data_IF_498422326555
#
_entry.id   IF_498422326555
#
_cell.length_a   1.000
_cell.length_b   1.000
_cell.length_c   1.000
_cell.angle_alpha   90.00
_cell.angle_beta   90.00
_cell.angle_gamma   90.00
#
_symmetry.space_group_name_H-M   'P 1'
#
loop_
_entity.id
_entity.type
_entity.pdbx_description
1 polymer ?
#
# COMPACT_ATOMS: atom_id res chain seq x y z
N UNK A 1 -16.90 20.22 30.82
CA UNK A 1 -18.05 21.24 29.80
C UNK A 1 -18.56 20.36 28.48
N UNK A 2 -19.51 20.21 28.34
CA UNK A 2 -19.57 19.77 26.98
C UNK A 2 -19.87 20.64 25.56
N UNK A 3 -19.14 20.71 24.49
CA UNK A 3 -18.99 21.87 23.90
C UNK A 3 -20.65 22.59 23.03
N UNK A 4 -21.76 22.74 23.70
CA UNK A 4 -23.16 22.76 23.59
C UNK A 4 -22.98 24.14 22.34
N UNK A 5 -22.28 25.17 22.04
CA UNK A 5 -21.67 25.71 21.12
C UNK A 5 -20.97 25.58 20.23
N UNK A 6 -20.43 23.85 20.16
CA UNK A 6 -18.95 23.74 19.48
C UNK A 6 -19.39 23.38 17.85
N UNK A 7 -18.47 22.89 16.77
CA UNK A 7 -19.00 22.33 15.76
C UNK A 7 -19.54 21.04 15.71
N UNK A 8 -19.02 20.31 16.39
CA UNK A 8 -19.57 18.63 16.52
C UNK A 8 -21.37 18.45 16.87
N UNK A 9 -21.77 19.88 17.79
CA UNK A 9 -23.13 19.96 18.50
C UNK A 9 -23.52 20.72 16.47
N UNK A 10 -22.81 21.06 16.13
CA UNK A 10 -24.10 22.30 15.09
C UNK A 10 -24.28 20.71 14.22
N UNK A 11 -22.96 19.99 13.78
CA UNK A 11 -23.17 18.61 12.54
C UNK A 11 -24.13 17.59 13.27
N UNK A 12 -24.27 17.35 14.26
CA UNK A 12 -25.34 16.60 15.07
C UNK A 12 -26.51 17.35 14.64
N UNK A 13 -27.10 18.35 14.63
CA UNK A 13 -27.89 19.09 15.19
C UNK A 13 -28.84 19.12 13.55
N UNK A 14 -27.76 19.42 12.27
CA UNK A 14 -27.66 19.04 10.76
C UNK A 14 -28.32 18.24 10.45
N UNK A 15 -27.49 16.78 10.60
CA UNK A 15 -28.20 15.79 10.51
C UNK A 15 -28.90 15.00 11.19
N UNK A 16 -29.79 15.53 12.49
CA UNK A 16 -31.00 15.35 12.85
C UNK A 16 -32.09 16.02 12.35
N UNK A 17 -31.67 17.52 11.94
CA UNK A 17 -32.49 17.87 10.79
C UNK A 17 -32.52 17.28 9.40
N UNK A 18 -32.09 17.19 9.15
CA UNK A 18 -32.29 15.96 7.54
C UNK A 18 -32.35 14.42 7.96
N UNK A 19 -32.94 14.10 8.89
CA UNK A 19 -33.63 12.85 9.25
C UNK A 19 -32.50 11.62 9.28
N UNK A 20 -30.93 11.86 8.95
CA UNK A 20 -30.06 10.84 8.97
C UNK A 20 -29.94 10.45 10.32
N UNK A 21 -29.52 9.25 9.98
CA UNK A 21 -28.64 8.67 11.29
C UNK A 21 -27.05 8.72 10.98
N UNK A 22 -26.59 8.19 11.78
CA UNK A 22 -24.74 8.70 11.90
C UNK A 22 -24.82 7.73 10.52
N UNK A 23 -25.06 6.38 10.59
CA UNK A 23 -24.70 5.02 9.31
C UNK A 23 -25.01 5.66 8.38
N UNK A 24 -26.23 6.85 7.91
CA UNK A 24 -26.76 6.88 6.44
C UNK A 24 -26.02 8.24 6.44
N UNK A 25 -25.81 9.17 7.42
CA UNK A 25 -24.53 10.50 6.77
C UNK A 25 -23.18 9.77 6.11
N UNK A 26 -22.96 8.79 6.94
CA UNK A 26 -21.42 8.32 7.03
C UNK A 26 -22.01 7.66 5.48
N UNK A 27 -22.64 6.68 4.96
CA UNK A 27 -22.83 6.35 3.12
C UNK A 27 -22.83 7.82 2.91
N UNK A 28 -23.73 8.65 2.87
CA UNK A 28 -24.19 9.53 1.77
C UNK A 28 -22.78 10.25 1.34
N UNK A 29 -22.21 10.47 2.59
CA UNK A 29 -20.71 11.47 2.28
C UNK A 29 -19.30 10.84 2.56
N UNK A 30 -19.30 9.49 1.83
CA UNK A 30 -17.94 8.48 2.16
C UNK A 30 -17.02 8.19 3.04
N UNK A 31 -17.83 8.96 4.40
CA UNK A 31 -16.95 8.77 5.57
C UNK A 31 -17.29 7.71 6.53
N UNK A 32 -16.73 7.08 7.24
CA UNK A 32 -16.96 6.21 8.11
C UNK A 32 -18.05 6.84 9.30
N UNK A 33 -19.12 5.59 10.18
CA UNK A 33 -20.06 5.89 11.49
C UNK A 33 -19.03 6.35 12.19
N UNK A 34 -17.72 5.53 12.35
CA UNK A 34 -16.35 6.27 13.61
C UNK A 34 -16.23 7.74 13.33
N UNK A 35 -15.81 8.33 11.83
CA UNK A 35 -15.55 9.75 11.84
C UNK A 35 -16.79 10.28 11.69
N UNK A 36 -17.60 10.27 11.53
CA UNK A 36 -18.94 10.67 11.87
C UNK A 36 -19.34 11.30 13.60
N UNK A 37 -19.34 10.23 14.05
CA UNK A 37 -19.34 10.11 15.93
C UNK A 37 -18.10 10.74 16.21
N UNK A 38 -17.19 10.87 16.13
CA UNK A 38 -15.78 11.71 16.12
C UNK A 38 -15.91 13.02 16.15
N UNK A 39 -16.34 13.73 14.84
CA UNK A 39 -16.71 14.67 14.49
C UNK A 39 -18.06 15.14 15.32
N UNK A 40 -19.07 14.72 15.54
CA UNK A 40 -20.39 14.94 16.72
C UNK A 40 -19.65 15.33 18.10
N UNK A 41 -18.68 14.23 18.58
CA UNK A 41 -18.46 14.53 19.68
C UNK A 41 -17.35 15.64 19.50
N UNK A 42 -16.83 16.22 18.60
CA UNK A 42 -15.56 17.14 18.71
C UNK A 42 -14.51 16.89 19.36
N UNK A 43 -14.28 15.07 19.12
CA UNK A 43 -13.06 14.83 18.73
C UNK A 43 -12.10 15.34 17.81
N UNK A 44 -12.26 15.60 17.13
CA UNK A 44 -11.70 16.63 15.56
C UNK A 44 -11.41 17.59 16.07
N UNK A 45 -10.50 18.05 16.26
CA UNK A 45 -10.43 19.89 16.64
C UNK A 45 -10.26 20.41 15.19
N UNK A 46 -10.01 19.90 13.72
CA UNK A 46 -9.68 20.64 12.95
C UNK A 46 -9.86 19.37 11.91
N UNK A 47 -10.95 19.38 10.85
CA UNK A 47 -11.92 18.79 9.91
C UNK A 47 -10.88 19.18 8.74
N UNK A 48 -11.01 18.48 7.63
CA UNK A 48 -10.53 18.70 6.07
C UNK A 48 -11.17 19.95 5.76
N UNK A 49 -11.07 20.78 4.88
CA UNK A 49 -12.22 21.41 3.68
C UNK A 49 -12.78 20.61 3.26
N UNK A 50 -12.26 19.60 2.57
CA UNK A 50 -13.05 18.45 1.62
C UNK A 50 -13.97 17.69 2.09
N UNK A 51 -13.58 17.03 3.89
CA UNK A 51 -13.95 16.48 4.34
C UNK A 51 -15.51 17.02 5.05
N UNK A 52 -15.46 19.21 5.03
CA UNK A 52 -16.40 19.59 5.17
C UNK A 52 -17.41 19.70 4.42
N UNK A 53 -16.80 19.80 3.14
CA UNK A 53 -17.89 19.46 1.62
C UNK A 53 -18.15 18.71 1.41
N UNK A 54 -17.96 17.15 1.56
CA UNK A 54 -18.48 15.93 1.57
C UNK A 54 -19.71 15.96 2.40
N UNK A 55 -19.16 16.62 3.45
CA UNK A 55 -20.50 16.63 4.74
C UNK A 55 -21.79 17.83 4.12
N UNK A 56 -21.00 18.51 4.16
CA UNK A 56 -22.33 19.71 3.36
C UNK A 56 -23.20 18.71 2.16
N UNK A 57 -22.33 18.50 1.30
CA UNK A 57 -23.35 17.80 -0.02
C UNK A 57 -24.09 16.73 0.55
N UNK A 58 -23.25 15.78 1.25
CA UNK A 58 -24.42 14.89 2.05
C UNK A 58 -25.86 14.88 2.75
N UNK A 59 -25.68 16.62 3.44
CA UNK A 59 -26.72 16.85 4.24
C UNK A 59 -27.51 18.06 3.39
N UNK A 60 -27.06 17.80 2.32
CA UNK A 60 -27.97 18.73 1.27
C UNK A 60 -28.08 19.97 1.68
N UNK A 61 -26.80 20.71 2.21
CA UNK A 61 -27.15 22.44 2.39
C UNK A 61 -26.73 23.01 1.28
N UNK A 62 -27.50 24.26 1.35
CA UNK A 62 -27.15 24.96 0.27
C UNK A 62 -25.43 25.79 0.61
N UNK A 63 -25.17 26.19 -0.40
CA UNK A 63 -23.73 27.09 -0.20
C UNK A 63 -22.74 27.65 0.83
N UNK A 64 -24.04 28.65 1.15
CA UNK A 64 -24.37 29.61 1.97
C UNK A 64 -24.20 28.51 3.55
N UNK A 65 -24.69 27.58 3.58
CA UNK A 65 -24.66 26.67 4.79
C UNK A 65 -24.09 25.65 5.34
N UNK A 66 -23.37 25.66 3.65
CA UNK A 66 -21.62 24.91 3.96
C UNK A 66 -20.62 25.74 4.44
N UNK A 67 -20.98 27.43 4.18
CA UNK A 67 -19.73 28.14 4.17
C UNK A 67 -20.49 28.22 6.38
N UNK A 68 -21.25 28.41 6.52
CA UNK A 68 -21.33 28.86 8.19
C UNK A 68 -20.64 27.03 8.77
N UNK A 69 -20.98 25.95 8.32
CA UNK A 69 -20.24 25.02 8.75
C UNK A 69 -18.82 24.70 8.62
N UNK A 70 -17.96 25.38 7.47
CA UNK A 70 -16.94 25.79 7.64
C UNK A 70 -15.90 26.34 8.62
N UNK A 71 -17.26 27.69 8.55
CA UNK A 71 -17.20 28.75 9.71
C UNK A 71 -16.98 28.04 11.01
N UNK A 72 -17.35 27.53 11.46
CA UNK A 72 -17.73 27.04 13.09
C UNK A 72 -17.07 25.90 13.12
N UNK A 73 -16.53 24.73 12.09
CA UNK A 73 -15.22 24.10 12.32
C UNK A 73 -13.46 24.93 12.64
N UNK A 74 -13.28 26.38 11.96
CA UNK A 74 -12.53 27.17 11.85
C UNK A 74 -12.32 27.39 13.40
N UNK A 75 -13.66 28.21 13.93
CA UNK A 75 -13.63 28.63 15.38
C UNK A 75 -13.40 27.94 16.73
N UNK A 76 -13.65 26.56 16.28
CA UNK A 76 -13.54 25.81 17.78
C UNK A 76 -12.27 25.80 18.53
N UNK A 77 -11.34 26.83 18.42
CA UNK A 77 -10.26 27.14 18.63
C UNK A 77 -9.39 27.96 20.13
N UNK A 78 -9.60 27.46 21.30
CA UNK A 78 -8.62 28.70 22.00
C UNK A 78 -7.48 28.79 21.58
N UNK A 79 -6.69 29.70 21.34
CA UNK A 79 -5.74 30.52 20.89
C UNK A 79 -4.12 29.53 21.15
N UNK A 80 -3.53 28.56 20.26
CA UNK A 80 -2.55 28.09 20.64
C UNK A 80 -1.22 29.20 21.54
N UNK A 81 -0.99 28.58 22.09
CA UNK A 81 0.30 28.94 23.12
C UNK A 81 1.27 28.72 22.09
N UNK A 82 2.54 29.46 21.80
CA UNK A 82 3.73 29.01 20.88
C UNK A 82 4.57 28.59 21.77
N UNK A 83 4.86 27.86 21.82
CA UNK A 83 5.47 26.30 22.78
C UNK A 83 7.14 27.48 22.59
N UNK A 84 7.90 27.02 23.80
CA UNK A 84 9.04 27.79 23.83
C UNK A 84 10.34 27.46 22.35
N UNK A 85 10.96 27.75 22.04
CA UNK A 85 11.99 27.66 21.18
C UNK A 85 13.10 27.12 22.37
N UNK A 86 13.90 25.91 21.22
CA UNK A 86 14.86 24.34 21.59
C UNK A 86 16.00 25.66 22.17
N UNK A 87 16.61 25.34 23.38
CA UNK A 87 17.93 25.39 24.06
C UNK A 87 18.49 23.80 23.65
N UNK A 88 19.38 24.25 22.39
CA UNK A 88 20.61 23.36 22.12
C UNK A 88 21.56 23.46 23.35
N UNK A 89 22.10 22.31 23.57
CA UNK A 89 22.72 21.97 24.10
C UNK A 89 24.33 21.42 23.77
N UNK A 90 25.55 22.00 23.47
CA UNK A 90 26.30 22.14 22.72
C UNK A 90 27.59 21.15 22.32
N UNK A 91 27.70 20.48 21.54
CA UNK A 91 29.04 19.53 21.06
C UNK A 91 30.71 20.04 21.53
N UNK A 92 30.93 18.94 22.82
CA UNK A 92 32.09 19.16 23.05
C UNK A 92 33.11 18.58 22.32
N UNK A 93 34.24 19.52 21.86
CA UNK A 93 35.08 18.73 20.64
C UNK A 93 36.53 19.08 21.51
N UNK A 94 37.43 17.59 21.32
CA UNK A 94 38.72 17.52 21.48
C UNK A 94 39.10 16.27 21.00
N UNK A 95 40.60 16.76 20.58
CA UNK A 95 41.13 16.58 18.81
C UNK A 95 42.22 15.43 19.27
N UNK A 96 42.83 14.87 17.61
CA UNK A 96 43.98 14.02 17.06
C UNK A 96 45.27 14.84 18.57
N UNK A 97 46.18 13.55 18.07
CA UNK A 97 47.25 12.47 17.41
C UNK A 97 48.03 11.73 18.43
N UNK A 98 48.93 11.43 17.73
CA UNK A 98 49.07 10.18 16.52
C UNK A 98 49.81 9.17 16.79
N UNK A 99 50.20 8.20 15.82
CA UNK A 99 50.97 7.10 15.23
C UNK A 99 51.76 5.81 15.89
N UNK A 100 51.53 5.13 15.61
CA UNK A 100 52.85 4.19 14.81
C UNK A 100 52.31 2.53 14.02
N UNK A 101 53.23 2.50 13.55
CA UNK A 101 52.87 1.40 12.42
C UNK A 101 54.04 -0.07 13.45
N UNK A 102 52.73 -0.82 12.86
CA UNK A 102 53.16 -2.46 12.01
C UNK A 102 52.99 -3.79 11.84
N UNK A 103 53.06 -4.07 10.82
CA UNK A 103 52.19 -5.28 10.25
C UNK A 103 53.49 -6.18 9.67
N UNK A 104 52.82 -7.76 9.89
CA UNK A 104 52.83 -8.54 8.94
C UNK A 104 52.12 -9.91 9.28
N UNK A 105 51.39 -10.24 8.55
CA UNK A 105 50.59 -11.34 7.51
C UNK A 105 52.13 -12.38 7.62
N UNK A 106 51.38 -14.10 6.85
CA UNK A 106 50.24 -14.61 7.04
C UNK A 106 49.79 -15.43 7.38
N UNK A 107 48.78 -16.55 7.23
CA UNK A 107 48.88 -17.79 6.75
C UNK A 107 47.05 -17.65 6.91
N UNK A 108 46.19 -18.54 6.08
CA UNK A 108 46.13 -19.81 5.22
C UNK A 108 46.10 -20.63 5.13
N UNK A 109 45.34 -21.53 4.92
CA UNK A 109 44.35 -21.63 4.32
C UNK A 109 43.10 -22.41 4.31
N UNK A 110 41.97 -23.31 3.41
CA UNK A 110 40.87 -22.83 3.68
C UNK A 110 39.57 -24.14 3.56
N UNK A 111 38.26 -24.59 3.24
CA UNK A 111 37.86 -26.08 3.78
C UNK A 111 37.55 -27.03 2.42
N UNK A 112 36.76 -27.62 3.05
CA UNK A 112 36.48 -28.97 2.42
C UNK A 112 34.49 -29.45 2.51
N UNK A 113 33.61 -29.26 1.99
CA UNK A 113 33.13 -30.33 1.60
C UNK A 113 33.27 -30.75 0.27
N UNK A 114 32.98 -32.82 0.21
CA UNK A 114 31.34 -32.76 0.11
C UNK A 114 31.31 -34.22 0.38
N UNK A 115 29.70 -34.78 -0.15
CA UNK A 115 30.24 -36.16 -0.70
C UNK A 115 28.78 -37.15 -0.37
N UNK A 116 27.50 -37.10 -0.56
CA UNK A 116 26.41 -38.21 -0.49
C UNK A 116 26.94 -39.87 -1.35
N UNK A 117 27.11 -40.58 -0.54
CA UNK A 117 25.82 -41.84 -1.45
C UNK A 117 24.80 -42.50 -0.53
N UNK A 118 24.86 -43.97 -1.20
CA UNK A 118 23.29 -44.11 -2.15
C UNK A 118 22.48 -45.17 -0.25
N UNK A 119 21.43 -45.32 -1.45
CA UNK A 119 20.32 -46.60 -0.75
C UNK A 119 20.79 -48.21 -0.99
N UNK A 120 20.19 -48.68 0.15
CA UNK A 120 19.63 -50.00 -0.36
C UNK A 120 19.73 -50.87 0.76
N UNK A 121 18.14 -51.62 0.79
CA UNK A 121 18.08 -53.16 1.74
C UNK A 121 18.61 -53.18 3.33
N UNK A 122 18.25 -54.43 3.83
CA UNK A 122 16.57 -54.36 4.07
C UNK A 122 16.77 -55.39 5.22
N UNK A 123 15.72 -55.76 5.30
CA UNK A 123 15.03 -57.41 6.81
C UNK A 123 15.44 -57.33 8.26
N UNK A 124 14.79 -58.32 9.23
CA UNK A 124 15.23 -58.47 10.35
C UNK A 124 13.76 -57.84 11.07
N UNK A 125 12.46 -58.65 11.71
CA UNK A 125 12.63 -59.74 12.51
C UNK A 125 13.04 -59.59 13.81
N UNK A 126 12.05 -59.40 15.11
CA UNK A 126 10.60 -60.32 15.54
C UNK A 126 10.48 -59.90 17.02
N UNK A 127 9.53 -60.23 17.44
CA UNK A 127 8.59 -60.37 18.64
C UNK A 127 7.80 -59.45 19.14
N UNK A 128 7.00 -58.88 19.94
CA UNK A 128 5.93 -60.22 19.22
C UNK A 128 5.17 -60.10 20.61
N UNK A 129 3.79 -60.73 20.87
CA UNK A 129 2.63 -60.64 21.86
C UNK A 129 2.10 -59.44 22.15
N UNK A 130 0.77 -59.92 23.05
CA UNK A 130 -0.38 -60.60 23.07
C UNK A 130 -1.13 -59.21 23.13
N UNK A 131 -2.70 -59.27 23.10
CA UNK A 131 -3.67 -60.26 22.62
C UNK A 131 -5.05 -59.68 22.25
N UNK A 132 -5.84 -59.45 21.29
CA UNK A 132 -7.59 -59.79 20.90
C UNK A 132 -8.27 -58.38 21.47
N UNK A 133 -9.32 -58.45 21.11
CA UNK A 133 -10.24 -59.50 20.07
C UNK A 133 -10.91 -58.59 19.14
N UNK A 134 -11.26 -59.25 18.06
CA UNK A 134 -13.13 -59.45 16.89
C UNK A 134 -13.77 -58.49 17.60
N UNK A 135 -14.03 -57.99 16.25
CA UNK A 135 -15.40 -58.03 15.60
C UNK A 135 -14.97 -57.61 14.15
N UNK A 136 -15.39 -57.93 12.99
CA UNK A 136 -16.64 -59.25 12.15
C UNK A 136 -16.88 -58.71 10.85
N UNK A 137 -16.85 -59.12 10.13
CA UNK A 137 -17.70 -59.17 8.97
C UNK A 137 -17.46 -58.54 7.82
N UNK A 138 -17.09 -58.86 6.22
CA UNK A 138 -16.77 -58.78 4.88
C UNK A 138 -17.75 -57.92 4.71
N UNK A 139 -18.44 -57.37 3.58
CA UNK A 139 -19.06 -57.39 2.74
C UNK A 139 -18.17 -56.43 1.04
N UNK A 140 -18.23 -57.34 -0.20
CA UNK A 140 -17.36 -57.35 -1.19
C UNK A 140 -18.60 -56.54 -2.13
N UNK A 141 -18.69 -55.27 -2.65
CA UNK A 141 -19.01 -55.01 -4.00
C UNK A 141 -18.47 -54.29 -5.00
N UNK A 142 -18.11 -55.15 -5.65
CA UNK A 142 -17.48 -54.39 -6.76
C UNK A 142 -18.49 -53.55 -8.29
N UNK A 143 -18.50 -52.59 -8.26
CA UNK A 143 -19.17 -52.31 -9.29
C UNK A 143 -18.62 -51.08 -10.23
N UNK A 144 -18.18 -51.10 -11.43
CA UNK A 144 -17.68 -49.83 -12.70
C UNK A 144 -18.58 -49.55 -13.36
N UNK A 145 -18.92 -48.14 -13.04
CA UNK A 145 -19.94 -47.57 -14.04
C UNK A 145 -19.28 -46.48 -14.24
N UNK A 146 -18.61 -45.77 -16.09
CA UNK A 146 -18.33 -45.12 -16.03
C UNK A 146 -19.40 -43.36 -16.28
N UNK A 147 -19.23 -42.36 -16.60
CA UNK A 147 -19.52 -40.90 -16.12
C UNK A 147 -21.07 -40.45 -17.31
N UNK A 148 -21.44 -39.60 -15.98
CA UNK A 148 -22.35 -38.85 -16.68
C UNK A 148 -23.10 -37.77 -15.68
N UNK A 149 -22.29 -36.25 -15.73
CA UNK A 149 -23.16 -35.47 -15.27
C UNK A 149 -24.11 -35.46 -13.70
N UNK A 150 -23.64 -34.49 -12.61
CA UNK A 150 -24.28 -33.21 -12.20
C UNK A 150 -23.10 -32.43 -11.46
N UNK A 151 -22.47 -31.10 -11.92
CA UNK A 151 -21.88 -30.31 -11.17
C UNK A 151 -22.80 -29.41 -10.85
N UNK A 152 -22.37 -29.24 -9.32
CA UNK A 152 -23.38 -28.81 -8.49
C UNK A 152 -22.48 -28.30 -7.27
N UNK A 153 -20.74 -28.66 -7.35
CA UNK A 153 -20.32 -27.44 -6.47
C UNK A 153 -20.99 -26.01 -6.00
N UNK A 154 -20.93 -25.46 -5.21
CA UNK A 154 -21.14 -24.17 -4.75
C UNK A 154 -20.52 -22.84 -5.45
N UNK A 155 -20.63 -22.76 -6.67
CA UNK A 155 -19.53 -21.74 -7.67
C UNK A 155 -19.45 -20.02 -7.09
N UNK A 156 -18.53 -20.19 -6.03
CA UNK A 156 -18.07 -18.92 -5.69
C UNK A 156 -18.29 -17.74 -6.78
N UNK A 157 -18.80 -16.67 -7.11
CA UNK A 157 -18.46 -15.87 -8.48
C UNK A 157 -17.12 -14.97 -8.03
N UNK A 158 -16.42 -15.89 -9.00
CA UNK A 158 -15.07 -14.63 -9.07
C UNK A 158 -15.66 -13.41 -10.13
N UNK A 159 -15.91 -12.57 -9.48
CA UNK A 159 -16.18 -11.13 -9.65
C UNK A 159 -14.96 -10.49 -10.33
N UNK A 160 -13.68 -11.08 -10.65
CA UNK A 160 -12.95 -10.81 -11.52
C UNK A 160 -13.07 -9.97 -12.99
N UNK A 161 -13.01 -8.80 -12.88
CA UNK A 161 -13.23 -8.23 -14.38
C UNK A 161 -13.40 -6.13 -14.11
N UNK A 162 -14.51 -5.84 -13.14
CA UNK A 162 -14.12 -4.22 -13.07
C UNK A 162 -14.65 -3.66 -11.54
N UNK A 163 -14.49 -4.60 -10.69
CA UNK A 163 -14.59 -4.49 -9.56
C UNK A 163 -13.25 -4.45 -8.19
N UNK A 164 -12.12 -4.63 -8.88
CA UNK A 164 -11.17 -4.97 -8.31
C UNK A 164 -9.83 -4.11 -7.45
N UNK A 165 -10.29 -2.78 -8.20
CA UNK A 165 -9.42 -1.61 -7.95
C UNK A 165 -10.43 -1.08 -7.19
N UNK A 166 -10.40 -0.14 -5.78
CA UNK A 166 -11.57 0.54 -5.15
C UNK A 166 -11.35 1.57 -5.57
N UNK A 167 -10.01 2.69 -5.51
CA UNK A 167 -9.95 3.74 -5.35
C UNK A 167 -8.41 4.40 -4.83
N UNK A 168 -7.77 5.84 -5.09
CA UNK A 168 -6.49 6.15 -4.66
C UNK A 168 -7.04 6.17 -3.10
N UNK A 169 -5.88 5.70 -2.37
CA UNK A 169 -6.63 6.11 -0.79
C UNK A 169 -5.71 7.32 -0.37
N UNK A 170 -4.23 7.52 -1.07
CA UNK A 170 -3.81 8.82 -1.00
C UNK A 170 -2.62 8.76 -2.10
N UNK A 171 -1.81 9.96 -1.62
CA UNK A 171 -0.46 10.26 -2.38
C UNK A 171 0.40 11.31 -1.64
N UNK A 172 1.73 11.31 -2.10
CA UNK A 172 2.24 12.79 -1.46
C UNK A 172 3.70 13.02 -2.63
N UNK A 173 3.77 13.89 -3.17
CA UNK A 173 5.14 14.28 -3.72
C UNK A 173 5.51 15.28 -2.07
N UNK A 174 6.70 14.39 -1.80
CA UNK A 174 7.58 14.86 -0.66
C UNK A 174 9.15 15.35 -1.10
N UNK A 175 8.75 16.44 -1.72
CA UNK A 175 9.85 17.49 -2.64
C UNK A 175 9.91 18.52 -1.41
N UNK A 176 11.30 19.22 -0.61
CA UNK A 176 11.22 20.38 -0.34
C UNK A 176 10.96 21.40 -1.12
N UNK A 177 9.72 22.50 -0.68
CA UNK A 177 9.60 23.98 -1.49
C UNK A 177 10.79 24.54 -1.93
N UNK A 178 11.52 25.06 -0.98
CA UNK A 178 13.11 25.36 -1.69
C UNK A 178 13.85 24.62 -0.83
N UNK A 179 15.03 23.90 -1.32
CA UNK A 179 15.75 22.53 -0.97
C UNK A 179 16.89 23.25 -0.22
N UNK A 180 17.83 23.01 0.36
CA UNK A 180 17.36 21.14 1.24
C UNK A 180 17.37 21.71 2.51
N UNK A 181 16.50 20.96 3.37
CA UNK A 181 17.00 19.84 3.90
C UNK A 181 15.75 18.35 3.39
N UNK A 182 16.59 17.46 2.56
CA UNK A 182 15.73 16.08 2.82
C UNK A 182 14.82 15.77 3.84
N UNK A 183 13.72 14.72 3.01
CA UNK A 183 12.39 14.07 3.84
C UNK A 183 12.87 13.26 4.62
N UNK A 184 12.15 12.54 5.25
CA UNK A 184 12.33 11.05 6.18
C UNK A 184 11.18 10.67 6.40
N UNK A 185 10.24 10.98 6.05
CA UNK A 185 8.91 10.17 6.08
C UNK A 185 7.53 11.40 5.29
N UNK A 186 6.64 10.48 4.98
CA UNK A 186 5.19 11.15 5.07
C UNK A 186 4.06 11.05 5.60
N UNK A 187 2.89 12.08 5.99
CA UNK A 187 2.10 11.44 6.55
C UNK A 187 0.44 11.75 5.65
N UNK A 188 0.30 10.63 5.21
CA UNK A 188 -0.81 10.22 3.86
C UNK A 188 -2.63 9.95 4.66
N UNK A 189 -3.27 11.34 4.73
CA UNK A 189 -4.71 11.28 5.15
C UNK A 189 -5.17 10.43 3.80
N UNK A 190 -6.18 9.79 4.49
CA UNK A 190 -7.43 8.32 3.61
C UNK A 190 -8.47 9.95 2.65
N UNK A 191 -8.04 9.63 1.54
CA UNK A 191 -9.08 10.55 0.81
C UNK A 191 -10.37 9.67 0.61
N UNK A 192 -10.60 8.35 0.23
CA UNK A 192 -11.17 7.54 0.07
C UNK A 192 -11.65 6.68 1.21
N UNK A 193 -12.27 6.73 2.51
CA UNK A 193 -12.71 5.06 2.94
C UNK A 193 -12.40 4.03 2.65
N UNK A 194 -11.71 3.50 3.35
CA UNK A 194 -11.37 2.01 2.95
C UNK A 194 -11.88 0.69 3.88
N UNK A 195 -12.74 -0.21 3.23
CA UNK A 195 -13.48 -1.28 3.32
C UNK A 195 -13.17 -1.95 3.95
N UNK A 196 -13.69 -2.86 5.21
CA UNK A 196 -13.23 -4.00 6.02
C UNK A 196 -13.03 -5.21 4.86
N UNK A 197 -11.36 -5.83 5.14
CA UNK A 197 -11.26 -6.57 4.44
C UNK A 197 -10.09 -6.50 2.54
N UNK A 198 -10.17 -5.04 2.46
CA UNK A 198 -9.53 -4.43 1.00
C UNK A 198 -8.23 -4.68 0.94
N UNK A 199 -7.71 -4.58 0.09
CA UNK A 199 -6.11 -4.79 0.32
C UNK A 199 -5.47 -3.58 0.00
N UNK A 200 -5.02 -3.41 0.73
CA UNK A 200 -3.71 -1.83 0.75
C UNK A 200 -2.32 -2.07 0.10
N UNK A 201 -2.04 -1.29 -0.83
CA UNK A 201 -0.97 -1.14 -1.82
C UNK A 201 -0.55 -0.26 -1.64
N UNK A 202 0.95 0.25 -0.66
CA UNK A 202 1.43 1.53 -0.31
C UNK A 202 2.83 1.44 -1.37
N UNK A 203 2.78 2.31 -2.72
CA UNK A 203 3.82 2.33 -2.92
C UNK A 203 4.91 3.45 -2.41
N UNK A 204 6.38 2.94 -2.55
CA UNK A 204 6.89 4.11 -2.50
C UNK A 204 8.54 4.33 -2.76
N UNK A 205 8.65 5.25 -3.79
CA UNK A 205 9.76 5.92 -4.10
C UNK A 205 10.22 6.88 -4.09
N UNK A 206 11.74 6.63 -3.87
CA UNK A 206 12.74 7.22 -3.43
C UNK A 206 13.70 7.77 -4.08
N UNK A 207 14.19 8.95 -4.26
CA UNK A 207 16.05 9.05 -5.14
C UNK A 207 16.47 10.05 -4.27
N UNK A 208 17.92 9.69 -4.15
CA UNK A 208 18.85 10.29 -3.58
C UNK A 208 19.01 9.62 -2.00
N UNK A 209 18.16 8.16 -1.99
CA UNK A 209 17.96 7.68 -0.45
C UNK A 209 19.39 7.31 0.49
N UNK A 210 19.02 7.52 1.41
CA UNK A 210 20.38 6.68 2.56
C UNK A 210 19.87 5.64 2.69
N UNK A 211 21.54 4.77 3.13
CA UNK A 211 20.73 3.18 3.75
C UNK A 211 20.14 3.55 4.75
N UNK A 212 19.18 2.30 4.63
CA UNK A 212 17.80 1.83 6.06
C UNK A 212 16.85 1.54 5.99
N UNK A 213 15.70 1.20 6.78
CA UNK A 213 14.49 0.79 6.95
C UNK A 213 13.55 1.71 6.37
N UNK A 214 12.44 1.31 5.57
CA UNK A 214 11.34 1.98 5.16
C UNK A 214 10.44 1.35 6.00
N UNK A 215 9.28 2.15 6.76
CA UNK A 215 8.20 1.82 7.74
C UNK A 215 6.98 2.28 6.89
N UNK A 216 5.90 1.55 7.16
CA UNK A 216 4.79 1.97 6.84
C UNK A 216 3.55 1.42 8.28
N UNK A 217 2.87 2.04 8.53
CA UNK A 217 1.94 2.46 10.10
C UNK A 217 0.81 3.02 9.61
N UNK A 218 -0.38 3.00 10.38
CA UNK A 218 -1.63 3.33 10.10
C UNK A 218 -1.96 3.51 11.50
N UNK A 219 -3.15 4.47 11.42
CA UNK A 219 -4.10 4.87 13.08
C UNK A 219 -5.07 3.66 13.17
N UNK A 220 -5.42 2.72 12.30
CA UNK A 220 -6.14 1.66 12.60
C UNK A 220 -5.06 0.10 13.39
N UNK A 221 -4.18 0.38 12.72
CA UNK A 221 -2.83 -0.81 13.36
C UNK A 221 -3.21 -1.87 12.10
N UNK A 222 -3.08 -1.47 10.88
CA UNK A 222 -3.13 -2.37 9.68
C UNK A 222 -1.68 -2.91 9.79
N UNK A 223 -1.28 -4.50 9.24
CA UNK A 223 0.20 -4.58 9.11
C UNK A 223 0.60 -4.85 7.93
N UNK A 224 1.28 -3.51 7.61
CA UNK A 224 1.99 -3.93 6.29
C UNK A 224 3.13 -4.65 5.86
N UNK A 225 3.01 -5.49 5.15
CA UNK A 225 4.70 -6.48 4.55
C UNK A 225 5.02 -6.34 3.42
N UNK A 226 6.21 -6.32 3.34
CA UNK A 226 7.14 -6.27 2.01
C UNK A 226 6.84 -6.72 0.72
N UNK A 227 6.46 -6.52 -0.28
CA UNK A 227 5.78 -6.66 -1.67
C UNK A 227 6.74 -6.26 -2.68
N UNK A 228 7.91 -6.10 -2.69
CA UNK A 228 8.84 -5.65 -3.96
C UNK A 228 9.69 -4.69 -3.42
N UNK A 229 11.03 -4.71 -3.46
CA UNK A 229 12.10 -3.55 -3.20
C UNK A 229 13.36 -3.15 -4.61
N UNK A 230 13.32 -2.42 -5.08
CA UNK A 230 15.08 -2.25 -5.84
C UNK A 230 16.07 -1.82 -4.55
N UNK A 231 17.35 -2.73 -5.33
CA UNK A 231 18.36 -2.19 -4.01
C UNK A 231 19.15 -0.93 -4.52
N UNK A 232 18.84 -0.04 -5.47
CA UNK A 232 20.19 0.99 -5.73
C UNK A 232 19.59 2.22 -4.69
N UNK A 233 20.44 3.48 -5.23
CA UNK A 233 20.60 4.45 -4.68
C UNK A 233 19.21 5.17 -4.83
N UNK A 234 18.39 5.14 -5.25
CA UNK A 234 17.17 5.01 -5.90
C UNK A 234 16.00 4.08 -5.83
N UNK A 235 15.37 4.17 -4.77
CA UNK A 235 14.50 2.72 -3.99
C UNK A 235 13.27 2.96 -4.71
N UNK A 236 12.45 2.10 -5.71
CA UNK A 236 11.01 1.81 -5.20
C UNK A 236 10.87 0.25 -4.43
N UNK A 237 9.59 0.76 -3.60
CA UNK A 237 9.64 -0.10 -2.08
C UNK A 237 7.50 -0.40 -2.67
N UNK A 238 7.23 -1.19 -2.84
CA UNK A 238 6.05 -1.83 -2.53
C UNK A 238 5.39 -2.66 -0.90
N UNK A 239 4.39 -1.98 -0.20
CA UNK A 239 4.26 -2.86 0.79
C UNK A 239 2.30 -3.49 0.92
N UNK A 240 2.24 -4.28 1.30
CA UNK A 240 1.00 -5.03 1.11
C UNK A 240 0.33 -4.88 2.53
N UNK A 241 -0.88 -4.25 2.88
CA UNK A 241 -1.72 -4.89 3.63
C UNK A 241 -2.72 -5.53 3.08
N UNK A 242 -2.99 -6.85 3.36
CA UNK A 242 -4.13 -7.86 3.03
C UNK A 242 -4.84 -8.04 4.22
N UNK A 243 -6.42 -7.74 3.58
CA UNK A 243 -7.62 -7.70 4.62
C UNK A 243 -7.33 -6.97 5.41
N UNK A 244 -6.93 -5.61 5.38
CA UNK A 244 -7.37 -4.33 6.09
C UNK A 244 -8.54 -4.12 7.22
N UNK A 245 -7.90 -3.78 8.03
CA UNK A 245 -9.33 -2.90 8.89
C UNK A 245 -9.49 -1.66 8.12
N UNK A 246 -11.25 -1.43 7.94
CA UNK A 246 -11.36 0.21 7.88
C UNK A 246 -10.49 1.24 8.60
N UNK A 247 -10.22 2.16 7.20
CA UNK A 247 -9.76 3.03 7.37
C UNK A 247 -10.77 4.20 6.77
N UNK A 248 -10.67 5.70 7.71
CA UNK A 248 -11.55 6.45 7.21
C UNK A 248 -10.98 7.91 6.75
N UNK A 249 -11.83 9.11 6.47
CA UNK A 249 -10.53 10.08 6.26
C UNK A 249 -9.95 10.65 7.27
N UNK A 250 -10.67 10.63 8.84
CA UNK A 250 -9.81 11.14 9.75
C UNK A 250 -7.90 10.23 9.83
N UNK A 251 -8.50 9.06 9.36
CA UNK A 251 -7.24 8.10 9.46
C UNK A 251 -6.19 8.63 9.14
N UNK A 252 -5.09 7.70 9.33
CA UNK A 252 -3.56 8.74 8.51
C UNK A 252 -2.66 7.25 8.38
N UNK A 253 -2.08 6.65 7.15
CA UNK A 253 -0.86 6.85 6.60
C UNK A 253 0.42 6.76 6.91
N UNK A 254 0.78 6.65 7.90
CA UNK A 254 2.16 7.75 8.22
C UNK A 254 3.15 6.33 7.89
N UNK A 255 4.36 6.96 6.69
CA UNK A 255 5.14 6.39 6.56
C UNK A 255 6.69 7.21 6.71
N UNK A 256 7.73 6.55 6.71
CA UNK A 256 9.11 6.74 6.91
C UNK A 256 9.97 6.34 6.35
N UNK A 257 11.08 6.94 6.02
CA UNK A 257 12.24 6.68 5.23
C UNK A 257 13.73 7.32 5.58
N UNK A 258 14.82 6.58 5.64
CA UNK A 258 15.97 7.67 5.76
C UNK A 258 16.31 8.46 4.75
N UNK A 259 17.00 9.50 5.64
CA UNK A 259 17.45 10.52 4.81
C UNK A 259 17.07 10.55 2.81
N UNK A 260 16.30 11.14 2.66
CA UNK A 260 16.07 11.01 1.05
C UNK A 260 15.58 12.32 0.23
N UNK A 261 16.29 12.56 -0.95
CA UNK A 261 16.53 13.98 -1.69
C UNK A 261 14.88 14.38 -2.10
N UNK A 262 14.35 13.28 -2.96
CA UNK A 262 12.91 13.52 -2.96
C UNK A 262 12.26 12.06 -2.85
N UNK A 263 11.14 12.08 -2.33
CA UNK A 263 9.99 11.10 -2.12
C UNK A 263 8.56 11.29 -2.66
N UNK A 264 8.51 10.40 -2.94
CA UNK A 264 6.38 9.72 -3.50
C UNK A 264 6.43 8.76 -3.40
N UNK A 265 4.93 8.76 -2.75
CA UNK A 265 4.45 7.54 -2.09
C UNK A 265 2.76 7.76 -3.15
N UNK A 266 1.94 6.62 -3.41
CA UNK A 266 0.95 6.37 -3.22
C UNK A 266 0.11 5.07 -2.53
N UNK A 267 -0.83 5.53 -2.08
CA UNK A 267 -1.67 3.85 -1.75
C UNK A 267 -3.02 3.95 -2.42
N UNK A 268 -3.18 2.48 -2.88
CA UNK A 268 -4.09 2.11 -3.63
C UNK A 268 -4.91 1.14 -3.34
N UNK A 269 -6.03 0.87 -2.90
CA UNK A 269 -6.51 0.04 -2.36
C UNK A 269 -7.72 -1.16 -3.54
N UNK A 270 -7.34 -2.47 -3.34
CA UNK A 270 -7.79 -3.37 -4.13
C UNK A 270 -9.41 -4.14 -3.36
N UNK A 271 -10.28 -4.29 -3.93
CA UNK A 271 -11.22 -5.53 -3.48
C UNK A 271 -11.14 -7.01 -3.72
N UNK A 272 -11.81 -8.18 -2.85
CA UNK A 272 -11.15 -9.37 -3.10
C UNK A 272 -9.96 -10.06 -3.00
N UNK A 273 -8.88 -9.18 -2.60
CA UNK A 273 -7.22 -9.37 -2.77
C UNK A 273 -7.05 -10.11 -1.16
N UNK A 274 -6.74 -11.29 -1.73
CA UNK A 274 -6.04 -12.32 -0.36
C UNK A 274 -4.55 -12.55 -0.10
N UNK A 275 -4.20 -12.22 -1.65
CA UNK A 275 -2.37 -12.43 -1.43
C UNK A 275 -1.89 -11.72 -2.30
N UNK A 276 -0.90 -10.91 -1.89
CA UNK A 276 0.10 -9.38 -2.91
C UNK A 276 1.49 -10.82 -3.03
N UNK A 277 1.69 -10.75 -4.18
CA UNK A 277 2.86 -12.16 -4.56
C UNK A 277 2.36 -12.99 -5.25
N UNK A 278 3.71 -13.70 -6.18
CA UNK A 278 4.86 -12.81 -6.19
C UNK A 278 5.48 -12.00 -7.36
N UNK A 279 6.27 -11.12 -7.18
CA UNK A 279 6.99 -10.01 -8.38
C UNK A 279 7.69 -10.04 -8.60
N UNK A 280 8.45 -9.29 -9.60
CA UNK A 280 9.58 -8.97 -10.48
C UNK A 280 9.86 -7.40 -10.42
N UNK A 281 11.42 -6.88 -10.61
CA UNK A 281 11.82 -5.82 -10.74
C UNK A 281 12.10 -5.39 -12.07
N UNK A 282 12.32 -4.70 -12.80
CA UNK A 282 12.85 -4.43 -14.14
C UNK A 282 13.18 -2.98 -14.26
N UNK A 283 14.35 -2.34 -15.23
CA UNK A 283 14.58 -1.29 -15.71
C UNK A 283 15.57 -1.12 -17.06
N UNK A 284 15.99 -0.32 -17.03
CA UNK A 284 16.28 -0.45 -18.76
C UNK A 284 17.84 -0.85 -18.74
N UNK A 285 18.11 -1.74 -19.72
CA UNK A 285 19.01 -2.19 -20.22
C UNK A 285 20.07 -0.88 -20.58
N UNK A 286 20.93 -0.55 -20.09
CA UNK A 286 22.31 0.29 -20.68
C UNK A 286 23.03 0.25 -21.42
N UNK A 287 23.26 -1.48 -22.37
CA UNK A 287 23.19 -1.91 -23.63
C UNK A 287 22.36 -1.45 -24.83
N UNK A 288 21.10 -1.33 -24.51
CA UNK A 288 19.68 -1.32 -25.65
C UNK A 288 19.40 0.51 -25.30
N UNK A 289 19.79 1.19 -26.49
CA UNK A 289 19.38 2.46 -26.62
C UNK A 289 17.73 2.54 -27.28
N UNK A 290 17.34 1.35 -27.59
CA UNK A 290 16.11 1.03 -28.32
C UNK A 290 15.02 1.17 -27.22
N UNK A 291 15.50 -0.35 -26.10
CA UNK A 291 14.78 -0.02 -24.82
C UNK A 291 14.36 1.05 -23.83
N UNK A 292 15.22 2.27 -24.05
CA UNK A 292 15.42 3.11 -22.99
C UNK A 292 14.08 3.82 -22.88
N UNK A 293 13.47 4.59 -23.57
CA UNK A 293 12.25 5.17 -23.88
C UNK A 293 11.08 4.29 -23.65
N UNK A 294 11.16 2.81 -23.89
CA UNK A 294 9.76 2.10 -24.00
C UNK A 294 9.84 1.14 -23.08
N UNK A 295 8.65 1.11 -21.42
CA UNK A 295 8.40 0.30 -20.81
C UNK A 295 8.04 -0.88 -21.26
N UNK A 296 8.57 -2.03 -21.54
CA UNK A 296 8.45 -3.27 -21.68
C UNK A 296 8.99 -4.58 -20.71
N UNK A 297 7.88 -4.53 -19.37
CA UNK A 297 8.44 -5.40 -18.39
C UNK A 297 7.48 -7.07 -18.80
N UNK A 298 8.53 -7.97 -19.45
CA UNK A 298 8.20 -9.13 -19.40
C UNK A 298 8.58 -10.08 -18.58
N UNK A 299 8.90 -11.55 -18.45
CA UNK A 299 9.45 -12.31 -17.61
C UNK A 299 8.21 -12.47 -16.70
N UNK A 300 6.69 -12.21 -16.21
CA UNK A 300 5.89 -12.00 -15.64
C UNK A 300 5.30 -13.91 -15.22
N UNK A 301 5.13 -14.14 -14.09
CA UNK A 301 4.74 -15.52 -13.58
C UNK A 301 3.72 -15.76 -14.30
N UNK A 302 3.03 -16.68 -15.12
CA UNK A 302 2.52 -17.47 -15.82
C UNK A 302 0.98 -16.70 -15.51
N UNK A 303 0.02 -16.26 -16.48
CA UNK A 303 -0.78 -15.35 -16.13
C UNK A 303 -1.86 -16.22 -16.75
N UNK A 304 -3.05 -16.21 -15.48
CA UNK A 304 -4.18 -16.71 -15.43
C UNK A 304 -5.56 -15.78 -15.62
N UNK A 305 -6.81 -16.28 -16.39
CA UNK A 305 -8.07 -15.86 -16.07
C UNK A 305 -8.32 -15.30 -14.51
N UNK A 306 -8.32 -14.44 -14.39
CA UNK A 306 -8.96 -13.60 -13.17
C UNK A 306 -7.66 -13.03 -12.28
N UNK A 307 -6.95 -13.39 -12.75
CA UNK A 307 -5.36 -12.67 -11.78
C UNK A 307 -5.44 -10.78 -12.20
N UNK A 308 -5.11 -10.54 -11.49
CA UNK A 308 -4.67 -9.32 -10.68
C UNK A 308 -3.49 -9.00 -10.91
N UNK A 309 -2.86 -7.91 -11.56
CA UNK A 309 -1.19 -7.33 -11.71
C UNK A 309 -1.58 -5.95 -11.19
N UNK A 310 -0.57 -5.11 -10.62
CA UNK A 310 -0.36 -3.97 -10.60
C UNK A 310 1.42 -3.78 -10.80
N UNK A 311 1.20 -2.51 -11.23
CA UNK A 311 2.73 -2.49 -11.50
C UNK A 311 3.03 -0.91 -10.97
N UNK A 312 4.02 -0.41 -10.68
CA UNK A 312 4.59 0.43 -9.93
C UNK A 312 5.82 0.93 -11.17
N UNK A 313 5.90 1.81 -11.52
CA UNK A 313 7.13 2.31 -11.98
C UNK A 313 7.74 3.96 -11.85
N UNK A 314 8.99 4.24 -11.35
CA UNK A 314 9.52 5.44 -11.36
C UNK A 314 11.03 5.77 -12.14
N UNK A 315 10.32 7.13 -12.79
CA UNK A 315 11.21 7.60 -13.25
C UNK A 315 11.77 8.79 -13.21
N UNK A 316 12.62 9.05 -12.24
CA UNK A 316 13.18 10.40 -11.59
C UNK A 316 13.20 12.05 -12.59
N UNK A 317 13.61 11.09 -13.76
CA UNK A 317 13.74 12.55 -14.86
C UNK A 317 12.81 12.54 -16.07
N UNK A 318 12.45 13.59 -16.66
CA UNK A 318 11.55 13.46 -17.63
C UNK A 318 9.85 13.57 -17.44
N UNK A 319 8.90 13.65 -18.29
CA UNK A 319 7.52 13.47 -17.76
C UNK A 319 7.01 12.08 -17.16
N UNK A 320 6.48 12.44 -16.64
CA UNK A 320 5.41 11.02 -15.80
C UNK A 320 5.56 10.11 -16.43
N UNK A 321 5.91 8.61 -16.15
CA UNK A 321 5.77 7.50 -16.74
C UNK A 321 3.95 7.15 -16.92
N UNK A 322 4.30 6.67 -18.46
CA UNK A 322 2.31 6.43 -19.46
C UNK A 322 2.80 4.80 -19.36
N UNK A 323 1.40 4.40 -19.29
CA UNK A 323 1.24 3.24 -19.88
C UNK A 323 0.08 2.59 -20.29
N UNK A 324 0.42 2.04 -21.53
CA UNK A 324 -0.54 1.75 -22.98
C UNK A 324 -1.91 0.48 -22.45
N UNK A 325 -2.57 1.16 -23.16
CA UNK A 325 -3.94 -0.08 -23.27
C UNK A 325 -3.75 -1.46 -23.17
N UNK A 326 -3.97 -2.47 -22.51
CA UNK A 326 -4.85 -2.32 -21.51
C UNK A 326 -4.87 -2.19 -20.38
N UNK A 327 -3.34 -1.47 -20.18
CA UNK A 327 -3.40 -0.99 -18.62
C UNK A 327 -4.08 0.29 -18.03
N UNK A 328 -4.32 0.15 -17.10
CA UNK A 328 -5.45 1.40 -16.37
C UNK A 328 -4.27 2.22 -15.24
N UNK A 329 -3.96 3.41 -15.85
CA UNK A 329 -3.55 4.21 -14.44
C UNK A 329 -4.14 4.15 -13.95
N UNK A 330 -3.84 4.63 -12.53
CA UNK A 330 -4.05 4.88 -11.26
C UNK A 330 -3.64 6.20 -11.31
N UNK A 331 -5.04 7.40 -11.07
CA UNK A 331 -4.86 8.55 -11.39
C UNK A 331 -4.58 9.30 -9.89
N UNK A 332 -3.47 10.27 -10.29
CA UNK A 332 -2.99 11.09 -9.14
C UNK A 332 -3.59 12.31 -8.93
N UNK A 333 -3.74 11.79 -7.59
CA UNK A 333 -4.98 13.49 -6.90
C UNK A 333 -3.64 14.49 -6.32
N UNK A 334 -4.61 15.76 -6.79
CA UNK A 334 -3.63 16.72 -6.06
C UNK A 334 -4.19 16.75 -4.54
N UNK A 335 -3.07 16.84 -3.88
CA UNK A 335 -3.01 16.77 -2.26
C UNK A 335 -3.45 18.39 -2.15
N UNK A 336 -3.31 19.51 -2.56
CA UNK A 336 -3.65 20.61 -2.36
C UNK A 336 -3.83 21.25 -3.44
N UNK A 337 -4.93 21.85 -3.98
CA UNK A 337 -5.30 22.62 -5.12
C UNK A 337 -4.41 23.75 -5.15
N UNK A 338 -3.96 24.55 -4.42
CA UNK A 338 -3.09 25.85 -4.11
C UNK A 338 -1.42 25.37 -4.59
N UNK A 339 -1.32 24.31 -4.58
CA UNK A 339 0.11 23.60 -4.46
C UNK A 339 0.18 23.95 -6.45
N UNK A 340 1.39 23.92 -6.92
CA UNK A 340 1.97 24.01 -8.51
C UNK A 340 2.15 22.26 -8.74
N UNK A 341 0.71 22.49 -9.79
CA UNK A 341 0.70 21.00 -10.39
C UNK A 341 2.00 20.75 -11.49
N UNK A 342 2.70 19.69 -10.33
CA UNK A 342 4.14 18.91 -10.93
C UNK A 342 3.68 17.58 -11.74
N UNK A 343 4.48 17.29 -12.65
CA UNK A 343 4.11 15.78 -12.96
C UNK A 343 5.30 15.33 -11.88
N UNK A 344 4.42 14.03 -11.22
CA UNK A 344 4.93 12.48 -10.67
C UNK A 344 6.06 12.02 -11.43
N UNK A 345 6.66 11.54 -10.50
CA UNK A 345 8.09 10.97 -11.38
C UNK A 345 7.50 9.14 -11.08
N UNK A 346 6.77 9.25 -10.06
CA UNK A 346 5.81 7.71 -9.82
C UNK A 346 4.54 7.45 -10.66
N UNK A 347 4.81 6.32 -11.49
CA UNK A 347 3.28 6.52 -11.98
C UNK A 347 3.01 4.70 -11.36
N UNK A 348 1.83 4.18 -11.67
CA UNK A 348 1.31 2.99 -11.42
C UNK A 348 0.41 2.69 -12.11
N UNK A 349 -0.36 1.53 -12.74
CA UNK A 349 -1.13 0.86 -13.37
C UNK A 349 -1.58 -0.66 -12.51
N UNK A 350 -2.73 -0.54 -13.14
CA UNK A 350 -3.24 -2.28 -13.01
C UNK A 350 -4.02 -2.88 -14.17
N UNK A 351 -3.74 -4.16 -14.66
CA UNK A 351 -4.85 -4.90 -15.01
C UNK A 351 -5.19 -6.23 -14.91
N UNK A 352 -6.38 -6.40 -14.93
CA UNK A 352 -6.94 -7.73 -14.56
C UNK A 352 -6.96 -8.44 -15.76
N UNK A 353 -6.61 -9.79 -15.95
CA UNK A 353 -6.62 -10.98 -16.58
C UNK A 353 -7.62 -11.20 -16.82
N UNK A 354 -8.27 -11.65 -18.76
CA UNK A 354 -9.36 -12.15 -18.87
C UNK A 354 -8.92 -13.20 -19.65
N UNK A 355 -9.83 -14.11 -20.07
CA UNK A 355 -9.61 -15.21 -21.19
C UNK A 355 -9.41 -15.09 -22.67
N UNK A 356 -9.29 -13.73 -23.00
CA UNK A 356 -8.92 -13.11 -24.18
C UNK A 356 -7.69 -12.73 -24.19
N UNK A 357 -6.88 -12.36 -22.92
CA UNK A 357 -5.40 -11.69 -22.59
C UNK A 357 -4.58 -13.07 -23.04
N UNK A 358 -3.64 -12.92 -24.20
CA UNK A 358 -2.35 -14.23 -23.92
C UNK A 358 -1.24 -13.45 -23.52
N UNK A 359 -1.02 -12.46 -23.16
CA UNK A 359 0.12 -12.05 -22.88
C UNK A 359 -0.34 -11.31 -21.12
N UNK A 360 0.44 -10.76 -20.57
CA UNK A 360 0.36 -9.80 -19.53
C UNK A 360 1.71 -8.61 -19.26
N UNK A 361 2.11 -8.92 -20.33
CA UNK A 361 3.26 -7.60 -20.66
C UNK A 361 3.01 -5.90 -20.26
N UNK A 362 3.80 -5.32 -19.58
CA UNK A 362 3.71 -4.25 -19.05
C UNK A 362 3.90 -3.50 -20.22
N UNK A 363 3.51 -2.75 -21.33
CA UNK A 363 3.89 -1.08 -21.95
C UNK A 363 3.26 -0.22 -22.12
N UNK A 364 4.14 0.65 -22.04
CA UNK A 364 4.22 1.72 -21.69
C UNK A 364 5.71 2.98 -22.02
N UNK A 365 5.45 4.21 -21.51
CA UNK A 365 7.00 5.05 -21.77
C UNK A 365 7.22 5.37 -20.13
N UNK A 366 8.61 6.07 -20.34
CA UNK A 366 9.33 6.18 -19.69
C UNK A 366 10.69 6.93 -19.74
N UNK A 367 11.48 7.75 -19.39
CA UNK A 367 12.66 8.38 -19.27
C UNK A 367 13.46 8.19 -18.25
N UNK A 368 14.84 7.04 -19.15
CA UNK A 368 15.98 6.77 -18.46
C UNK A 368 16.06 8.10 -17.33
N UNK A 369 17.04 7.20 -15.66
CA UNK A 369 16.87 6.24 -15.37
C UNK A 369 15.73 6.14 -15.06
N UNK A 370 14.78 4.76 -14.83
CA UNK A 370 13.56 4.40 -14.42
C UNK A 370 13.77 3.09 -13.58
N UNK A 371 12.90 2.69 -12.70
CA UNK A 371 12.77 1.49 -12.31
C UNK A 371 11.42 0.93 -12.14
N UNK A 372 11.00 -0.40 -11.71
CA UNK A 372 9.72 -0.35 -11.94
C UNK A 372 9.97 -1.76 -10.89
N UNK A 373 8.33 -2.08 -10.39
CA UNK A 373 8.27 -3.59 -9.65
C UNK A 373 6.66 -3.61 -10.30
N UNK A 374 6.83 -5.28 -10.74
CA UNK A 374 5.40 -5.18 -10.77
C UNK A 374 4.88 -6.81 -10.42
N UNK A 375 3.77 -6.85 -9.68
CA UNK A 375 3.20 -7.61 -8.43
C UNK A 375 1.96 -8.28 -8.94
N UNK A 376 1.65 -9.65 -8.46
CA UNK A 376 0.52 -10.05 -8.30
C UNK A 376 -0.21 -10.43 -7.35
N UNK A 377 -1.79 -9.59 -7.98
CA UNK A 377 -2.33 -9.66 -6.78
C UNK A 377 -3.64 -11.37 -7.27
N UNK A 378 -3.71 -11.45 -6.09
CA UNK A 378 -5.02 -12.85 -5.95
C UNK A 378 -6.07 -12.94 -4.80
#
# INVERSE_FOLDING_TARGET
>A
MMGEGGFGAHLRGRRSAAGLTQEELAERSGLSVRAIRDLEHGRVARPRRETLRLLATALGLPEEEGEELLRRARQALPPARPGPVEAESPVASAAMAPAHRDDPRPSVVPPDEPGVPPKAEAAGHERGRRRAARYGILLTALLTVAALSSDHGPRVLRTTGRGAYAARIGNSDSRPPDGPPSTTGADLHVLHAVTRGETLIVTVALTGAAPGEVTVTDTAGNTYRPAGQTNDRDRLLLFAAVGARPLDTLDLITVRWPRAATAHTSVDAFRGITAAGPWIEAQPDPRDSTSAESIRIGGLPLCAEGDLFFTAVNAPTGPAPRFDAPWREAPWLPVDADAPLREPTLATAYRSITSTDSDCTVHGTATPPWQSITLRLR
#
